data_IF_978405939595
#
_entry.id   IF_978405939595
#
_cell.length_a   1.000
_cell.length_b   1.000
_cell.length_c   1.000
_cell.angle_alpha   90.00
_cell.angle_beta   90.00
_cell.angle_gamma   90.00
#
_symmetry.space_group_name_H-M   'P 1'
#
loop_
_entity.id
_entity.type
_entity.pdbx_description
1 polymer ?
#
# COMPACT_ATOMS: atom_id res chain seq x y z
N UNK A 1 -9.87 12.91 -18.67
CA UNK A 1 -9.68 13.53 -17.00
C UNK A 1 -9.52 12.57 -16.02
N UNK A 2 -8.85 12.86 -15.36
CA UNK A 2 -8.56 11.81 -14.14
C UNK A 2 -10.20 12.06 -13.19
N UNK A 3 -10.29 11.16 -12.84
CA UNK A 3 -11.60 10.27 -12.37
C UNK A 3 -10.68 11.25 -11.03
N UNK A 4 -11.92 11.96 -10.26
CA UNK A 4 -11.90 12.19 -8.68
C UNK A 4 -11.29 11.11 -7.77
N UNK A 5 -11.07 9.52 -8.33
CA UNK A 5 -10.97 8.40 -7.83
C UNK A 5 -9.46 7.78 -8.31
N UNK A 6 -8.87 8.26 -8.92
CA UNK A 6 -7.58 7.95 -9.57
C UNK A 6 -6.33 7.67 -8.14
N UNK A 7 -6.39 6.38 -7.97
CA UNK A 7 -4.93 6.57 -6.59
C UNK A 7 -3.69 6.74 -7.55
N UNK A 8 -3.31 6.57 -8.96
CA UNK A 8 -2.06 6.38 -9.44
C UNK A 8 -1.16 7.59 -9.81
N UNK A 9 -1.75 8.86 -8.68
CA UNK A 9 -1.27 10.47 -8.36
C UNK A 9 -0.88 9.64 -6.93
N UNK A 10 -1.00 9.28 -6.24
CA UNK A 10 -0.97 8.83 -4.30
C UNK A 10 0.14 7.48 -4.85
N UNK A 11 -0.07 6.86 -5.81
CA UNK A 11 0.98 5.48 -5.78
C UNK A 11 2.43 5.97 -6.51
N UNK A 12 2.16 7.52 -6.89
CA UNK A 12 3.81 7.65 -7.43
C UNK A 12 4.17 8.63 -6.80
N UNK A 13 3.67 9.08 -5.95
CA UNK A 13 4.22 10.00 -4.35
C UNK A 13 4.66 9.24 -3.54
N UNK A 14 4.33 7.75 -2.76
CA UNK A 14 4.79 6.87 -2.37
C UNK A 14 6.21 6.55 -2.91
N UNK A 15 6.37 6.20 -4.13
CA UNK A 15 7.54 5.59 -4.75
C UNK A 15 8.94 6.83 -4.78
N UNK A 16 8.53 8.09 -4.42
CA UNK A 16 9.43 8.89 -4.19
C UNK A 16 10.90 8.11 -2.85
N UNK A 17 11.71 8.34 -2.96
CA UNK A 17 12.83 7.80 -2.33
C UNK A 17 12.71 8.18 -1.23
N UNK A 18 12.29 9.82 -0.43
CA UNK A 18 12.16 10.08 0.80
C UNK A 18 11.35 9.27 1.31
N UNK A 19 10.24 8.80 0.66
CA UNK A 19 8.42 8.17 1.48
C UNK A 19 9.33 6.28 0.87
N UNK A 20 9.66 5.90 0.27
CA UNK A 20 9.79 4.27 -0.17
C UNK A 20 9.99 3.55 0.48
N UNK A 21 10.90 3.75 1.47
CA UNK A 21 11.21 3.11 2.62
C UNK A 21 10.28 2.74 4.03
N UNK A 22 9.73 4.17 4.22
CA UNK A 22 9.14 4.14 5.31
C UNK A 22 8.05 3.54 5.07
N UNK A 23 6.64 4.05 4.01
CA UNK A 23 5.80 3.43 3.14
C UNK A 23 5.82 1.63 3.33
N UNK A 24 7.32 1.22 2.66
CA UNK A 24 7.81 -0.49 2.47
C UNK A 24 7.74 -1.02 3.76
N UNK A 25 8.17 -0.49 5.10
CA UNK A 25 7.90 -0.87 6.30
C UNK A 25 6.46 -1.15 7.24
N UNK A 26 5.36 0.05 6.40
CA UNK A 26 3.84 -0.20 7.21
C UNK A 26 3.61 -1.17 6.02
N UNK A 27 3.77 -1.21 4.55
CA UNK A 27 2.94 -1.58 4.01
C UNK A 27 3.49 -3.70 4.96
N UNK A 28 5.07 -3.75 5.17
CA UNK A 28 5.27 -5.01 5.25
C UNK A 28 4.87 -5.53 6.83
N UNK A 29 4.60 -4.52 7.62
CA UNK A 29 3.96 -4.66 8.72
C UNK A 29 2.61 -5.12 9.13
N UNK A 30 1.25 -4.88 8.17
CA UNK A 30 -0.07 -4.85 7.43
C UNK A 30 -0.06 -5.99 6.79
N UNK A 31 0.78 -6.63 5.62
CA UNK A 31 0.77 -7.50 4.99
C UNK A 31 2.34 -8.57 4.78
N UNK A 32 2.90 -8.42 5.37
CA UNK A 32 4.09 -9.18 5.92
C UNK A 32 3.86 -10.67 6.48
N UNK A 33 3.40 -10.55 7.69
CA UNK A 33 3.54 -12.09 8.37
C UNK A 33 1.49 -12.96 7.81
N UNK A 34 1.03 -11.93 6.39
CA UNK A 34 0.11 -12.98 5.91
C UNK A 34 0.92 -13.71 4.56
N UNK A 35 1.86 -12.53 3.72
CA UNK A 35 2.27 -13.11 2.48
C UNK A 35 3.55 -14.02 2.37
N UNK A 36 4.26 -13.85 4.08
CA UNK A 36 5.01 -14.88 4.70
C UNK A 36 4.73 -16.40 4.21
N UNK A 37 4.63 -16.84 3.28
CA UNK A 37 4.17 -18.27 2.57
C UNK A 37 3.21 -18.81 1.69
N UNK A 38 2.17 -17.52 1.91
CA UNK A 38 1.15 -17.11 0.86
C UNK A 38 1.25 -16.39 -0.50
N UNK A 39 2.23 -15.71 -0.66
CA UNK A 39 2.72 -15.61 -2.24
C UNK A 39 2.93 -13.84 -1.76
N UNK A 40 2.75 -13.03 -2.93
CA UNK A 40 3.17 -11.40 -2.97
C UNK A 40 1.67 -10.94 -2.97
N UNK A 41 1.56 -9.49 -3.21
CA UNK A 41 0.12 -9.13 -3.06
C UNK A 41 -0.57 -8.82 -3.91
N UNK A 42 -0.33 -9.52 -4.99
CA UNK A 42 -0.24 -9.63 -6.12
C UNK A 42 -1.40 -10.75 -6.60
N UNK A 43 -0.67 -12.11 -5.60
CA UNK A 43 -1.44 -12.90 -5.48
C UNK A 43 -2.63 -12.86 -4.38
N UNK A 44 -2.22 -11.99 -3.41
CA UNK A 44 -3.77 -11.93 -2.70
C UNK A 44 -4.57 -10.86 -3.46
N UNK A 45 -4.15 -10.35 -4.40
CA UNK A 45 -5.33 -9.25 -5.03
C UNK A 45 -6.14 -10.39 -5.98
N UNK A 46 -5.58 -10.99 -6.77
CA UNK A 46 -6.67 -12.33 -7.83
C UNK A 46 -7.39 -13.16 -6.89
N UNK A 47 -7.01 -12.81 -5.80
CA UNK A 47 -7.96 -13.73 -4.41
C UNK A 47 -9.20 -12.78 -4.13
N UNK A 48 -9.06 -12.17 -3.89
CA UNK A 48 -9.54 -10.91 -3.34
C UNK A 48 -10.99 -10.12 -4.46
N UNK A 49 -9.84 -9.71 -5.41
CA UNK A 49 -10.28 -8.59 -6.26
C UNK A 49 -10.25 -7.28 -5.53
N UNK A 50 -10.20 -6.54 -7.20
CA UNK A 50 -9.89 -5.10 -7.34
C UNK A 50 -10.87 -4.19 -6.31
N UNK A 51 -11.70 -4.69 -5.59
CA UNK A 51 -12.67 -3.48 -4.39
C UNK A 51 -12.09 -3.83 -3.27
N UNK A 52 -11.59 -4.92 -3.00
CA UNK A 52 -11.45 -5.15 -1.77
C UNK A 52 -9.37 -5.07 -1.33
N UNK A 53 -8.72 -5.33 -2.96
CA UNK A 53 -7.17 -5.12 -2.75
C UNK A 53 -7.19 -3.47 -2.74
N UNK A 54 -7.86 -2.66 -3.31
CA UNK A 54 -8.07 -1.58 -3.09
C UNK A 54 -8.61 -0.99 -1.60
N UNK A 55 -9.40 -1.01 -1.15
CA UNK A 55 -10.00 -1.03 0.17
C UNK A 55 -8.77 -1.13 1.23
N UNK A 56 -7.81 -2.38 1.29
CA UNK A 56 -6.46 -3.14 2.10
C UNK A 56 -4.99 -2.00 1.79
N UNK A 57 -5.16 -1.51 0.47
CA UNK A 57 -4.16 -0.51 -0.33
C UNK A 57 -4.45 0.85 0.33
N UNK A 58 -5.79 1.26 0.39
CA UNK A 58 -6.00 2.09 1.15
C UNK A 58 -6.03 2.84 2.94
N UNK A 59 -6.21 1.32 3.36
CA UNK A 59 -5.68 1.26 4.56
C UNK A 59 -4.27 1.41 5.07
N UNK A 60 -3.41 1.23 4.37
CA UNK A 60 -2.03 1.30 4.71
C UNK A 60 -1.63 2.26 4.05
N UNK A 61 -2.36 2.78 3.38
CA UNK A 61 -1.84 4.40 2.94
C UNK A 61 -1.89 5.06 4.03
N UNK A 62 -3.41 5.26 4.83
CA UNK A 62 -3.91 5.96 5.46
C UNK A 62 -3.14 5.68 7.10
N UNK A 63 -2.61 4.87 7.24
CA UNK A 63 -1.95 4.20 8.41
C UNK A 63 -0.96 5.27 8.00
N UNK A 64 -0.04 4.94 7.24
CA UNK A 64 1.21 5.55 6.79
C UNK A 64 0.75 7.01 6.68
N UNK A 65 0.40 7.97 6.53
CA UNK A 65 -0.34 9.18 6.72
C UNK A 65 -0.06 9.82 8.10
N UNK A 66 -0.54 8.98 8.96
CA UNK A 66 -0.54 9.55 10.56
C UNK A 66 0.72 8.84 11.26
N UNK A 67 1.78 8.04 10.59
CA UNK A 67 2.89 7.99 11.49
C UNK A 67 4.22 9.18 11.30
N UNK A 68 4.69 8.99 12.33
CA UNK A 68 5.85 9.79 12.23
C UNK A 68 7.07 9.43 11.91
N UNK A 69 7.80 9.73 10.93
CA UNK A 69 9.33 8.75 10.37
C UNK A 69 10.29 9.65 11.08
N UNK A 70 11.25 9.38 11.34
CA UNK A 70 12.32 9.80 11.91
C UNK A 70 13.47 10.05 10.71
N UNK A 71 13.35 11.34 10.02
CA UNK A 71 14.21 11.67 9.02
C UNK A 71 15.81 11.89 9.37
#
# INVERSE_FOLDING_TARGET
>A
MPTNHDLGGLMKFLRRDEWRECFEGVFNEHFGPVLEGEGDFEDLAEVLGDHWTNALWGCVFEDFLTLDFEG
#
